data_IF_897065326156
#
_entry.id   IF_897065326156
#
_cell.length_a   1.000
_cell.length_b   1.000
_cell.length_c   1.000
_cell.angle_alpha   90.00
_cell.angle_beta   90.00
_cell.angle_gamma   90.00
#
_symmetry.space_group_name_H-M   'P 1'
#
loop_
_entity.id
_entity.type
_entity.pdbx_description
1 polymer ?
#
# COMPACT_ATOMS: atom_id res chain seq x y z
N UNK A 1 5.71 10.87 -0.34
CA UNK A 1 5.94 10.16 1.48
C UNK A 1 4.96 10.97 2.47
N UNK A 2 4.58 12.14 2.18
CA UNK A 2 3.00 12.55 3.49
C UNK A 2 2.23 12.11 2.55
N UNK A 3 1.67 12.36 1.37
CA UNK A 3 0.97 12.29 0.78
C UNK A 3 -0.04 10.41 1.23
N UNK A 4 1.38 9.53 0.73
CA UNK A 4 1.07 8.07 1.02
C UNK A 4 0.33 7.56 2.69
N UNK A 5 1.27 8.71 3.63
CA UNK A 5 0.83 8.77 4.73
C UNK A 5 -0.48 9.13 5.00
N UNK A 6 -0.80 10.38 4.70
CA UNK A 6 -1.98 10.83 5.02
C UNK A 6 -3.03 9.39 4.38
N UNK A 7 -3.28 8.92 3.32
CA UNK A 7 -4.08 8.02 2.62
C UNK A 7 -3.85 6.99 3.79
N UNK A 8 -2.93 6.19 3.90
CA UNK A 8 -2.41 5.33 4.69
C UNK A 8 -3.68 5.48 6.43
N UNK A 9 -3.19 6.54 6.61
CA UNK A 9 -4.20 6.99 8.15
C UNK A 9 -5.31 7.21 8.24
N UNK A 10 -6.11 7.72 6.97
CA UNK A 10 -7.52 7.98 6.18
C UNK A 10 -7.70 6.68 6.22
N UNK A 11 -7.66 5.60 5.31
CA UNK A 11 -7.82 4.37 5.04
C UNK A 11 -7.91 3.48 6.07
N UNK A 12 -6.95 3.83 6.96
CA UNK A 12 -7.06 3.33 8.35
C UNK A 12 -8.07 3.49 9.38
N UNK A 13 -8.21 4.65 9.44
CA UNK A 13 -9.11 5.10 10.36
C UNK A 13 -10.91 4.76 9.75
N UNK A 14 -10.89 5.20 8.64
CA UNK A 14 -12.13 4.40 7.64
C UNK A 14 -12.41 3.40 8.08
N UNK A 15 -11.77 2.32 7.98
CA UNK A 15 -11.65 0.82 8.04
C UNK A 15 -12.11 0.45 10.14
N UNK A 16 -11.65 1.44 10.36
CA UNK A 16 -12.12 1.15 12.01
C UNK A 16 -13.32 1.50 12.10
N UNK A 17 -13.67 2.36 11.49
CA UNK A 17 -14.65 3.02 11.46
C UNK A 17 -16.05 1.92 10.93
N UNK A 18 -16.03 1.28 9.71
CA UNK A 18 -16.55 0.57 9.35
C UNK A 18 -16.65 -0.96 9.77
N UNK A 19 -15.41 -1.18 10.63
CA UNK A 19 -15.42 -2.26 11.38
C UNK A 19 -16.24 -2.09 12.51
N UNK A 20 -16.73 -1.33 13.19
CA UNK A 20 -18.01 -0.95 14.35
C UNK A 20 -18.87 -0.56 13.83
N UNK A 21 -18.81 -0.25 12.45
CA UNK A 21 -20.58 -0.15 11.98
C UNK A 21 -21.00 -1.74 12.13
N UNK A 22 -20.09 -2.37 11.05
CA UNK A 22 -20.65 -4.04 10.78
C UNK A 22 -20.73 -4.67 11.59
N UNK A 23 -20.46 -4.28 12.99
CA UNK A 23 -20.25 -5.35 14.78
C UNK A 23 -21.67 -5.02 15.12
N UNK A 24 -21.64 -3.33 15.20
CA UNK A 24 -23.23 -2.96 15.71
C UNK A 24 -24.24 -3.65 15.40
N UNK A 25 -24.30 -3.57 13.72
CA UNK A 25 -25.47 -4.71 13.02
C UNK A 25 -25.59 -5.87 12.97
N UNK A 26 -24.41 -6.73 13.13
CA UNK A 26 -24.39 -7.83 12.92
C UNK A 26 -24.16 -8.41 14.49
N UNK A 27 -25.29 -8.87 15.24
CA UNK A 27 -25.38 -9.49 16.34
C UNK A 27 -24.46 -11.20 16.45
N UNK A 28 -23.35 -11.40 15.55
CA UNK A 28 -22.34 -12.27 16.11
C UNK A 28 -21.24 -11.59 16.36
N UNK A 29 -21.27 -12.26 18.27
CA UNK A 29 -20.39 -11.62 19.05
C UNK A 29 -19.27 -11.81 18.93
N UNK A 30 -18.82 -12.89 18.48
CA UNK A 30 -17.24 -14.11 18.67
C UNK A 30 -16.42 -13.41 17.53
N UNK A 31 -16.64 -12.59 16.15
CA UNK A 31 -16.12 -12.53 15.05
C UNK A 31 -15.21 -11.12 15.02
N UNK A 32 -14.06 -10.82 15.08
CA UNK A 32 -13.37 -9.73 14.73
C UNK A 32 -12.29 -10.06 13.13
N UNK A 33 -12.17 -8.83 12.74
CA UNK A 33 -11.40 -8.83 11.69
C UNK A 33 -10.83 -7.55 11.41
N UNK A 34 -9.51 -7.78 11.02
CA UNK A 34 -8.56 -6.43 11.59
C UNK A 34 -8.96 -5.48 10.19
N UNK A 35 -10.00 -5.08 9.69
CA UNK A 35 -10.50 -4.46 8.81
C UNK A 35 -10.15 -2.51 8.24
N UNK A 36 -9.20 -2.24 9.74
CA UNK A 36 -8.55 -0.88 9.60
C UNK A 36 -7.66 -0.60 8.52
N UNK A 37 -6.48 -1.67 8.79
CA UNK A 37 -5.27 -2.57 7.89
C UNK A 37 -5.54 -2.94 6.38
N UNK A 38 -6.53 -3.21 6.26
CA UNK A 38 -7.37 -3.89 5.09
C UNK A 38 -7.87 -2.57 4.38
N UNK A 39 -7.94 -1.95 4.26
CA UNK A 39 -8.64 -1.09 3.74
C UNK A 39 -7.70 -0.09 3.71
N UNK A 40 -6.95 0.25 4.79
CA UNK A 40 -5.44 1.26 4.17
C UNK A 40 -4.40 0.16 3.36
N UNK A 41 -4.52 -0.79 3.09
CA UNK A 41 -3.62 -1.37 2.00
C UNK A 41 -3.65 -1.65 1.20
N UNK A 42 -5.28 -1.49 0.86
CA UNK A 42 -5.91 -1.52 -0.72
C UNK A 42 -5.92 -0.05 -1.11
N UNK A 43 -6.01 1.04 -0.40
CA UNK A 43 -6.12 2.54 -0.74
C UNK A 43 -4.97 3.09 -1.48
N UNK A 44 -4.15 2.24 -0.12
CA UNK A 44 -2.55 2.47 -0.78
C UNK A 44 -1.77 1.95 -1.41
N UNK A 45 -2.07 0.73 -1.92
CA UNK A 45 -2.00 0.34 -3.52
C UNK A 45 -2.58 0.43 -4.39
N UNK A 46 -3.66 1.10 -4.30
CA UNK A 46 -4.57 1.95 -5.78
C UNK A 46 -3.61 3.15 -5.81
N UNK A 47 -3.43 4.23 -4.74
CA UNK A 47 -2.93 5.13 -4.36
C UNK A 47 -1.81 5.06 -5.31
N UNK A 48 -0.94 4.11 -4.63
CA UNK A 48 0.57 4.14 -4.76
C UNK A 48 0.82 3.67 -6.60
N UNK A 49 0.12 2.61 -6.63
CA UNK A 49 -0.22 2.67 -8.65
C UNK A 49 -0.12 3.12 -9.14
N UNK A 50 -1.63 3.87 -9.13
CA UNK A 50 -1.74 4.96 -10.06
C UNK A 50 -0.70 6.53 -9.81
N UNK A 51 -0.33 6.57 -8.93
CA UNK A 51 0.15 8.29 -8.34
C UNK A 51 1.55 7.75 -9.03
N UNK A 52 2.35 6.65 -9.17
CA UNK A 52 3.44 6.30 -9.18
C UNK A 52 4.09 6.27 -11.17
N UNK A 53 2.84 5.75 -11.43
CA UNK A 53 2.83 5.36 -12.89
C UNK A 53 2.35 7.00 -13.90
N UNK A 54 2.00 7.72 -13.03
CA UNK A 54 2.09 9.25 -13.27
C UNK A 54 3.56 10.11 -13.74
N UNK A 55 3.95 9.86 -12.30
CA UNK A 55 5.20 10.49 -11.80
C UNK A 55 6.40 9.77 -12.40
N UNK A 56 6.58 8.53 -12.62
CA UNK A 56 7.57 7.90 -13.84
C UNK A 56 7.69 8.68 -15.00
N UNK A 57 6.34 8.94 -16.02
CA UNK A 57 6.57 9.59 -17.53
C UNK A 57 6.55 10.56 -17.27
N UNK A 58 6.34 11.70 -16.48
CA UNK A 58 6.45 13.22 -15.59
C UNK A 58 8.17 13.33 -15.25
N UNK A 59 8.82 12.49 -14.90
CA UNK A 59 10.22 12.43 -14.18
C UNK A 59 11.17 11.84 -14.98
N UNK A 60 10.59 10.82 -16.16
CA UNK A 60 11.29 9.93 -16.90
C UNK A 60 11.95 10.84 -17.80
N UNK A 61 10.97 12.09 -18.32
CA UNK A 61 11.21 13.34 -19.09
C UNK A 61 12.34 14.60 -18.94
N UNK A 62 12.16 14.75 -17.66
CA UNK A 62 13.05 15.80 -17.39
C UNK A 62 13.91 14.83 -16.98
N UNK A 63 14.50 13.78 -16.30
CA UNK A 63 15.78 13.53 -16.02
C UNK A 63 16.30 13.05 -17.54
N UNK A 64 15.98 12.93 -18.78
CA UNK A 64 16.36 12.73 -19.54
C UNK A 64 16.71 14.28 -20.46
N UNK A 65 15.97 15.06 -20.30
CA UNK A 65 16.34 16.61 -20.57
C UNK A 65 17.41 16.91 -19.42
N UNK A 66 17.58 16.56 -18.68
CA UNK A 66 18.79 16.87 -17.46
C UNK A 66 20.05 15.77 -17.81
N UNK A 67 20.38 15.17 -19.04
CA UNK A 67 21.02 14.32 -19.16
C UNK A 67 21.59 13.19 -18.53
N UNK A 68 20.22 12.36 -18.19
CA UNK A 68 20.50 11.24 -17.42
C UNK A 68 20.01 10.51 -18.47
N UNK A 69 21.12 9.06 -18.33
CA UNK A 69 20.88 7.83 -19.27
C UNK A 69 19.21 7.14 -19.15
N UNK A 70 18.76 6.20 -19.51
CA UNK A 70 17.40 5.49 -19.67
C UNK A 70 17.74 4.69 -18.93
N UNK A 71 19.01 4.11 -18.85
CA UNK A 71 20.11 3.03 -17.92
C UNK A 71 19.57 3.11 -16.42
N UNK A 72 20.07 4.77 -15.92
CA UNK A 72 20.18 4.75 -14.79
C UNK A 72 19.31 5.19 -14.10
N UNK A 73 18.23 5.88 -15.04
CA UNK A 73 17.07 6.83 -14.37
C UNK A 73 16.15 5.30 -14.14
N UNK A 74 15.77 4.66 -14.96
CA UNK A 74 14.88 3.30 -14.70
C UNK A 74 15.51 2.48 -13.09
N UNK A 75 16.94 2.44 -13.16
CA UNK A 75 17.48 1.84 -11.92
C UNK A 75 17.40 2.44 -10.84
N UNK A 76 17.84 3.67 -10.95
CA UNK A 76 17.06 4.62 -9.59
C UNK A 76 15.93 4.41 -9.10
N UNK A 77 14.95 4.80 -10.38
CA UNK A 77 13.65 4.58 -10.11
C UNK A 77 13.39 3.37 -9.19
N UNK A 78 13.69 2.16 -9.91
CA UNK A 78 13.37 0.82 -9.31
C UNK A 78 13.62 1.20 -7.94
N UNK A 79 15.16 1.50 -7.38
CA UNK A 79 15.22 1.09 -6.20
C UNK A 79 14.41 2.36 -5.19
N UNK A 80 14.60 3.28 -5.71
CA UNK A 80 13.41 4.42 -4.73
C UNK A 80 12.46 3.70 -3.97
N UNK A 81 11.28 3.15 -5.55
CA UNK A 81 10.03 2.85 -5.60
C UNK A 81 10.11 1.60 -4.81
N UNK A 82 11.45 0.42 -4.44
CA UNK A 82 11.39 -1.06 -3.50
C UNK A 82 11.76 0.09 -2.38
N UNK A 83 12.76 0.65 -2.29
CA UNK A 83 12.26 1.26 -0.67
C UNK A 83 11.13 1.91 -0.42
N UNK A 84 10.85 3.02 -0.90
CA UNK A 84 9.42 3.42 -1.01
C UNK A 84 7.84 2.56 -0.04
N UNK A 85 7.82 1.25 -1.45
CA UNK A 85 7.17 -0.09 -1.00
C UNK A 85 7.72 -0.78 0.35
N UNK A 86 8.66 -0.78 0.45
CA UNK A 86 9.25 -1.36 1.74
C UNK A 86 8.96 -0.42 3.16
N UNK A 87 9.33 0.72 2.61
CA UNK A 87 8.26 1.51 4.33
C UNK A 87 7.02 1.61 4.26
N UNK A 88 6.15 1.65 3.00
CA UNK A 88 5.15 1.18 3.55
C UNK A 88 4.45 0.09 3.88
N UNK A 89 4.83 -1.11 3.81
CA UNK A 89 4.87 -1.97 4.27
C UNK A 89 5.23 -2.33 5.44
N UNK A 90 6.21 -1.68 6.01
CA UNK A 90 6.03 -1.52 7.47
C UNK A 90 5.61 -0.49 8.21
N UNK A 91 4.87 0.30 7.41
CA UNK A 91 3.78 0.90 8.20
C UNK A 91 2.77 0.30 8.56
N UNK A 92 2.07 -0.67 7.25
CA UNK A 92 0.87 -1.38 7.62
C UNK A 92 1.13 -2.15 8.40
N UNK A 93 2.29 -2.75 8.96
CA UNK A 93 2.29 -3.97 9.69
C UNK A 93 2.49 -3.25 10.90
N UNK A 94 2.60 -2.43 11.49
CA UNK A 94 2.99 -1.01 12.78
C UNK A 94 1.06 -1.12 12.88
N UNK A 95 0.46 -0.78 12.18
CA UNK A 95 -0.74 -0.32 12.21
C UNK A 95 -1.59 -1.59 12.64
N UNK A 96 -1.36 -2.87 11.52
CA UNK A 96 -2.21 -4.20 12.23
C UNK A 96 -1.31 -4.15 13.47
N UNK A 97 -0.25 -4.43 14.17
CA UNK A 97 -0.15 -4.65 15.66
C UNK A 97 -1.20 -3.61 15.86
N UNK A 98 -1.09 -2.44 16.06
CA UNK A 98 -1.98 -1.56 17.22
C UNK A 98 -3.12 -1.59 16.73
N UNK A 99 -4.13 -2.33 15.51
CA UNK A 99 -4.69 -2.66 15.24
C UNK A 99 -5.40 -3.89 16.26
N UNK A 100 -4.27 -4.88 16.36
CA UNK A 100 -4.73 -5.93 16.95
C UNK A 100 -4.74 -5.89 18.20
N UNK A 101 -3.60 -4.74 19.39
CA UNK A 101 -3.67 -4.64 20.47
C UNK A 101 -5.09 -4.05 20.88
N UNK A 102 -5.64 -2.90 20.12
CA UNK A 102 -6.17 -2.10 20.48
C UNK A 102 -8.03 -3.46 20.10
N UNK A 103 -8.00 -4.02 19.30
CA UNK A 103 -9.11 -5.28 19.44
C UNK A 103 -9.10 -5.95 20.58
N UNK A 104 -7.98 -6.30 20.97
CA UNK A 104 -7.77 -7.20 22.33
C UNK A 104 -8.21 -6.77 23.43
N UNK A 105 -7.93 -5.16 23.62
CA UNK A 105 -8.21 -4.60 25.02
C UNK A 105 -9.76 -4.12 25.07
N UNK A 106 -10.37 -3.86 23.57
CA UNK A 106 -11.68 -3.52 23.60
C UNK A 106 -12.50 -4.32 23.50
N UNK A 107 -12.30 -5.32 23.24
CA UNK A 107 -13.09 -6.79 22.63
C UNK A 107 -12.49 -8.03 23.38
N UNK A 108 -12.16 -8.25 23.93
CA UNK A 108 -11.42 -9.07 25.10
C UNK A 108 -11.96 -10.60 24.70
N UNK A 109 -13.31 -10.98 24.36
CA UNK A 109 -13.87 -12.08 23.95
C UNK A 109 -14.18 -12.18 22.22
N UNK A 110 -13.83 -11.22 21.82
CA UNK A 110 -13.32 -11.60 20.27
C UNK A 110 -12.43 -12.31 19.65
N UNK A 111 -13.00 -13.69 19.32
CA UNK A 111 -11.72 -14.33 17.93
C UNK A 111 -11.21 -13.64 16.88
N UNK A 112 -10.00 -13.46 17.16
CA UNK A 112 -9.51 -12.82 15.66
C UNK A 112 -9.60 -13.83 14.49
N UNK A 113 -10.45 -13.61 13.57
CA UNK A 113 -10.58 -14.44 12.88
C UNK A 113 -9.51 -14.16 11.77
N UNK A 114 -9.44 -13.06 11.33
CA UNK A 114 -8.42 -12.56 10.10
C UNK A 114 -7.21 -11.73 10.74
N UNK A 115 -6.15 -12.40 11.36
CA UNK A 115 -5.26 -11.31 11.88
C UNK A 115 -4.30 -11.21 10.41
N UNK A 116 -4.37 -10.52 9.57
CA UNK A 116 -3.78 -9.84 8.36
C UNK A 116 -2.20 -9.57 8.81
N UNK A 117 -1.59 -9.67 9.60
CA UNK A 117 -0.37 -9.77 10.48
C UNK A 117 0.40 -10.80 9.91
N UNK A 118 -0.52 -11.57 10.11
CA UNK A 118 0.25 -13.14 9.34
C UNK A 118 0.68 -13.21 7.92
N UNK A 119 0.43 -12.42 6.94
CA UNK A 119 0.57 -12.42 5.94
C UNK A 119 1.67 -11.34 5.97
N UNK A 120 2.12 -10.84 6.23
CA UNK A 120 3.45 -9.49 6.84
C UNK A 120 4.60 -10.53 6.76
N UNK A 121 4.87 -11.89 6.57
CA UNK A 121 5.73 -12.67 6.15
C UNK A 121 6.83 -12.14 5.54
N UNK A 122 8.20 -11.88 5.28
CA UNK A 122 9.73 -11.41 4.48
C UNK A 122 9.31 -12.17 3.29
N UNK A 123 8.88 -12.84 3.01
CA UNK A 123 8.68 -14.07 1.55
C UNK A 123 7.99 -13.19 0.60
N UNK A 124 6.64 -12.85 1.40
CA UNK A 124 5.52 -12.12 0.91
C UNK A 124 5.73 -10.51 0.70
N UNK A 125 6.23 -10.24 1.11
CA UNK A 125 6.57 -9.04 1.20
C UNK A 125 7.55 -8.56 0.22
N UNK A 126 8.45 -9.55 0.09
CA UNK A 126 9.40 -9.41 -1.31
C UNK A 126 8.85 -9.42 -2.38
N UNK A 127 7.90 -10.70 -2.32
CA UNK A 127 6.84 -10.75 -3.72
C UNK A 127 6.01 -9.32 -3.90
N UNK A 128 5.49 -9.02 -3.17
CA UNK A 128 4.99 -7.57 -3.13
C UNK A 128 5.38 -6.67 -4.01
N UNK A 129 6.85 -6.17 -2.90
CA UNK A 129 7.54 -5.23 -3.30
C UNK A 129 8.08 -5.27 -4.98
N UNK A 130 8.55 -6.57 -5.38
CA UNK A 130 9.41 -7.06 -6.71
C UNK A 130 8.41 -6.66 -7.49
N UNK A 131 6.48 -7.32 -7.02
CA UNK A 131 6.03 -7.26 -8.28
C UNK A 131 5.46 -6.08 -8.47
N UNK A 132 5.32 -5.17 -7.64
CA UNK A 132 4.71 -4.18 -7.78
C UNK A 132 5.65 -2.99 -8.54
N UNK A 133 6.85 -3.29 -8.00
CA UNK A 133 7.72 -2.46 -8.85
C UNK A 133 8.09 -3.18 -10.40
N UNK A 134 7.92 -4.31 -10.54
CA UNK A 134 7.70 -4.44 -12.27
C UNK A 134 6.50 -4.13 -12.49
N UNK A 135 5.80 -4.39 -12.19
CA UNK A 135 3.87 -3.60 -12.77
C UNK A 135 4.17 -2.28 -13.35
N UNK A 136 4.49 -1.25 -12.07
CA UNK A 136 4.95 0.05 -12.81
C UNK A 136 5.97 0.35 -13.74
N UNK A 137 6.59 -0.43 -13.69
CA UNK A 137 7.88 0.17 -14.53
C UNK A 137 7.43 -0.43 -15.84
N UNK A 138 6.72 -1.58 -16.06
CA UNK A 138 6.24 -1.98 -17.46
C UNK A 138 5.15 -0.89 -17.56
N UNK A 139 4.12 -0.99 -16.95
CA UNK A 139 3.13 0.04 -17.12
C UNK A 139 3.47 1.67 -17.47
N UNK A 140 4.54 2.33 -16.97
CA UNK A 140 5.45 2.84 -17.63
C UNK A 140 5.70 2.93 -18.64
N UNK A 141 6.96 2.07 -19.05
CA UNK A 141 7.29 1.61 -20.54
C UNK A 141 6.23 1.57 -21.16
N UNK A 142 5.04 1.03 -21.11
CA UNK A 142 4.29 0.95 -21.96
C UNK A 142 3.47 2.46 -22.48
N UNK A 143 3.48 3.62 -21.09
CA UNK A 143 2.41 4.27 -21.92
C UNK A 143 3.87 5.21 -22.53
N UNK A 144 4.66 5.08 -22.28
CA UNK A 144 6.08 5.92 -23.06
C UNK A 144 6.09 5.47 -24.32
N UNK A 145 6.12 4.20 -24.94
CA UNK A 145 5.97 3.58 -25.73
C UNK A 145 4.96 3.84 -27.05
N UNK A 146 3.62 4.03 -26.27
CA UNK A 146 2.25 4.14 -26.75
C UNK A 146 1.60 5.69 -27.05
N UNK A 147 2.09 6.02 -26.16
CA UNK A 147 2.58 7.61 -25.58
C UNK A 147 0.24 7.58 -25.07
N UNK A 148 0.12 8.74 -23.92
CA UNK A 148 -1.12 8.73 -24.02
C UNK A 148 -1.79 9.78 -24.66
N UNK A 149 -1.86 8.82 -25.80
CA UNK A 149 -2.89 10.21 -27.31
C UNK A 149 -4.21 10.75 -26.42
N UNK A 150 -3.80 11.63 -25.60
CA UNK A 150 -5.10 12.31 -25.08
C UNK A 150 -6.08 12.82 -26.84
#
# INVERSE_FOLDING_TARGET
>A
MLEFLAVALGGYVLGIIVMMVIRANTMEENECVTLGVLIAAIMLGFVHLFGIIFSFIGEFNMALSMGATRKAYVGSYALFNMAELAGLELLLFVFGKIEFAIMGVIYPQCDVILDLTQYFQWKYLLAVIIGMTIVELFAGAVILRFGMKA
#
